data_IF_163937182238
#
_entry.id   IF_163937182238
#
_cell.length_a   1.000
_cell.length_b   1.000
_cell.length_c   1.000
_cell.angle_alpha   90.00
_cell.angle_beta   90.00
_cell.angle_gamma   90.00
#
_symmetry.space_group_name_H-M   'P 1'
#
loop_
_entity.id
_entity.type
_entity.pdbx_description
1 polymer ?
#
# COMPACT_ATOMS: atom_id res chain seq x y z
N UNK A 1 -36.49 -3.70 -11.89
CA UNK A 1 -35.89 -3.98 -10.83
C UNK A 1 -34.40 -3.54 -10.81
N UNK A 2 -34.18 -2.81 -10.43
CA UNK A 2 -32.73 -1.66 -10.33
C UNK A 2 -31.86 -2.24 -9.26
N UNK A 3 -31.08 -2.82 -9.77
CA UNK A 3 -29.64 -3.66 -8.95
C UNK A 3 -28.64 -2.95 -9.58
N UNK A 4 -28.54 -1.69 -8.49
CA UNK A 4 -27.42 -0.53 -8.61
C UNK A 4 -25.62 -1.62 -8.21
N UNK A 5 -24.98 -1.50 -9.31
CA UNK A 5 -23.83 -2.42 -9.20
C UNK A 5 -23.09 -1.10 -8.67
N UNK A 6 -22.68 -1.77 -7.02
CA UNK A 6 -21.92 -1.21 -6.29
C UNK A 6 -20.54 -1.46 -7.37
N UNK A 7 -20.02 -0.46 -8.09
CA UNK A 7 -18.92 -0.28 -8.14
C UNK A 7 -17.83 -0.71 -7.34
N UNK A 8 -16.90 -1.92 -7.22
CA UNK A 8 -16.43 -2.62 -6.66
C UNK A 8 -15.17 -1.70 -6.43
N UNK A 9 -15.46 -0.41 -5.24
CA UNK A 9 -14.27 -0.01 -4.56
C UNK A 9 -12.78 -0.15 -4.57
N UNK A 10 -11.67 0.11 -5.53
CA UNK A 10 -10.58 -0.37 -5.36
C UNK A 10 -9.93 -0.37 -3.77
N UNK A 11 -9.90 -1.51 -3.43
CA UNK A 11 -9.32 -1.91 -1.98
C UNK A 11 -7.45 -1.06 -1.61
N UNK A 12 -7.10 -1.22 -2.97
CA UNK A 12 -4.90 -0.72 -3.01
C UNK A 12 -4.91 0.39 -3.85
N UNK A 13 -5.09 1.30 -3.09
CA UNK A 13 -4.22 2.23 -3.61
C UNK A 13 -3.01 2.70 -3.61
N UNK A 14 -2.10 2.21 -4.40
CA UNK A 14 -0.42 3.19 -4.33
C UNK A 14 -0.55 3.95 -4.84
N UNK A 15 0.88 4.77 -3.52
CA UNK A 15 0.07 6.05 -3.70
C UNK A 15 2.06 6.62 -4.26
N UNK A 16 3.14 5.87 -4.09
CA UNK A 16 4.53 6.23 -4.93
C UNK A 16 4.56 4.91 -5.35
N UNK A 17 4.79 4.81 -6.88
CA UNK A 17 5.40 3.26 -7.62
C UNK A 17 6.60 2.95 -7.19
N UNK A 18 6.75 1.68 -7.00
CA UNK A 18 8.18 1.17 -6.66
C UNK A 18 9.26 1.48 -7.86
N UNK A 19 9.97 1.94 -8.30
CA UNK A 19 11.11 2.04 -8.59
C UNK A 19 11.84 0.79 -9.20
N UNK A 20 12.07 -0.26 -8.80
CA UNK A 20 12.72 -1.63 -9.02
C UNK A 20 11.62 -3.12 -9.19
N UNK A 21 11.64 -3.85 -9.70
CA UNK A 21 10.85 -4.73 -9.98
C UNK A 21 10.84 -5.56 -8.81
N UNK A 22 11.52 -6.11 -8.23
CA UNK A 22 11.56 -6.89 -6.36
C UNK A 22 11.07 -6.18 -5.83
N UNK A 23 10.62 -5.01 -5.38
CA UNK A 23 9.93 -4.41 -4.42
C UNK A 23 8.46 -4.75 -5.03
N UNK A 24 8.63 -4.26 -6.33
CA UNK A 24 7.07 -4.59 -6.42
C UNK A 24 6.25 -5.90 -6.68
N UNK A 25 7.09 -7.08 -6.69
CA UNK A 25 6.75 -8.22 -6.32
C UNK A 25 6.32 -8.48 -4.36
N UNK A 26 6.79 -7.95 -3.95
CA UNK A 26 6.73 -7.92 -2.26
C UNK A 26 5.36 -7.29 -1.95
N UNK A 27 5.07 -6.08 -3.06
CA UNK A 27 3.94 -5.14 -2.67
C UNK A 27 2.64 -6.64 -3.37
N UNK A 28 2.97 -7.11 -4.23
CA UNK A 28 1.40 -7.72 -4.64
C UNK A 28 1.69 -8.79 -3.52
N UNK A 29 2.76 -9.52 -3.15
CA UNK A 29 2.63 -10.96 -1.85
C UNK A 29 1.69 -10.25 -0.62
N UNK A 30 2.05 -8.98 -0.26
CA UNK A 30 1.76 -7.94 1.01
C UNK A 30 -0.10 -7.78 0.46
N UNK A 31 -0.15 -7.38 -0.99
CA UNK A 31 -1.77 -7.05 -1.11
C UNK A 31 -2.84 -8.85 -1.54
N UNK A 32 -1.94 -9.85 -1.30
CA UNK A 32 -2.22 -10.93 -0.97
C UNK A 32 -2.68 -11.45 0.29
N UNK A 33 -2.01 -11.24 0.97
CA UNK A 33 -2.07 -11.57 2.57
C UNK A 33 -2.63 -10.98 3.74
N UNK A 34 -2.41 -9.64 3.10
CA UNK A 34 -3.56 -8.94 4.42
C UNK A 34 -5.24 -9.25 3.86
N UNK A 35 -5.94 -8.50 5.02
CA UNK A 35 -7.33 -9.18 5.17
C UNK A 35 -7.96 -7.84 3.90
N UNK A 36 -8.85 -8.63 3.06
CA UNK A 36 -10.09 -8.00 2.47
C UNK A 36 -10.86 -6.84 2.54
N UNK A 37 -10.34 -5.85 3.21
CA UNK A 37 -10.96 -5.07 3.36
C UNK A 37 -10.37 -3.78 3.01
N UNK A 38 -11.04 -2.50 2.62
CA UNK A 38 -11.20 -1.29 1.70
C UNK A 38 -11.38 -0.09 2.58
N UNK A 39 -10.10 1.21 2.21
CA UNK A 39 -9.10 1.14 1.09
C UNK A 39 -7.68 0.74 2.11
N UNK A 40 -6.99 0.15 1.26
CA UNK A 40 -5.82 0.23 1.99
C UNK A 40 -4.84 1.47 1.24
N UNK A 41 -4.04 2.39 1.81
CA UNK A 41 -3.43 3.11 1.19
C UNK A 41 -1.74 2.42 1.56
N UNK A 42 -1.39 2.42 -0.22
CA UNK A 42 0.42 1.78 0.15
C UNK A 42 1.61 2.73 -0.47
N UNK A 43 2.34 2.74 0.16
CA UNK A 43 3.66 3.41 0.09
C UNK A 43 4.63 2.38 0.21
N UNK A 44 5.35 3.08 -1.13
CA UNK A 44 6.77 2.23 -1.12
C UNK A 44 7.72 2.68 -1.05
N UNK A 45 9.26 2.73 -0.81
CA UNK A 45 10.67 3.69 -0.61
C UNK A 45 10.30 4.77 0.34
N UNK A 46 10.46 4.61 1.37
CA UNK A 46 9.57 5.92 1.63
C UNK A 46 10.92 6.53 3.06
N UNK A 47 11.39 7.19 3.25
CA UNK A 47 12.85 7.56 4.51
C UNK A 47 11.87 8.87 5.00
N UNK A 48 12.55 8.30 5.87
CA UNK A 48 12.04 9.78 7.17
C UNK A 48 13.23 9.75 8.34
N UNK A 49 13.36 11.03 8.87
CA UNK A 49 13.92 11.38 9.74
C UNK A 49 13.38 10.89 11.20
N UNK A 50 14.38 10.32 12.26
CA UNK A 50 13.47 10.30 13.15
C UNK A 50 14.26 11.60 14.22
N UNK A 51 13.41 11.50 15.65
CA UNK A 51 13.30 12.36 16.37
C UNK A 51 15.04 12.47 16.81
N UNK A 52 15.92 12.09 16.48
CA UNK A 52 17.10 11.91 17.08
C UNK A 52 18.09 11.90 15.95
N UNK A 53 17.69 12.63 14.57
CA UNK A 53 18.57 12.81 13.47
C UNK A 53 18.69 11.62 12.66
N UNK A 54 18.38 10.11 12.96
CA UNK A 54 18.82 9.11 12.28
C UNK A 54 18.14 9.07 10.64
N UNK A 55 18.54 8.56 10.02
CA UNK A 55 17.83 8.61 8.73
C UNK A 55 17.16 7.08 8.70
N UNK A 56 16.03 6.61 8.72
CA UNK A 56 15.53 5.46 8.27
C UNK A 56 14.30 5.19 7.01
N UNK A 57 14.48 4.08 6.72
CA UNK A 57 14.20 3.91 5.16
C UNK A 57 13.10 2.59 5.98
N UNK A 58 11.62 2.42 4.79
CA UNK A 58 10.65 1.63 5.17
C UNK A 58 10.30 1.33 3.23
N UNK A 59 10.26 -0.37 3.48
CA UNK A 59 10.19 -1.07 1.89
C UNK A 59 8.68 -1.23 1.56
N UNK A 60 8.02 -0.83 2.64
CA UNK A 60 6.84 -1.30 2.57
C UNK A 60 5.72 -0.36 3.65
N UNK A 61 4.62 0.65 3.44
CA UNK A 61 4.08 0.97 4.48
C UNK A 61 2.49 0.70 3.77
N UNK A 62 1.90 0.36 4.87
CA UNK A 62 0.16 -0.57 4.37
C UNK A 62 -0.47 0.70 5.31
N UNK A 63 -1.24 1.17 5.18
CA UNK A 63 -2.09 1.68 6.35
C UNK A 63 -4.07 1.34 6.00
N UNK A 64 -4.34 0.62 6.93
CA UNK A 64 -5.81 0.55 6.81
C UNK A 64 -6.44 1.06 7.77
N UNK A 65 -7.79 0.81 7.77
CA UNK A 65 -9.04 1.69 8.60
C UNK A 65 -8.84 1.06 10.60
#
# INVERSE_FOLDING_TARGET
>A
MSGGGVTAVDRWIEVSKSAYAHEADGLELLRAIIPMAAPYRVWTNFEFMDNHGGWNEVDALVLGR
#
